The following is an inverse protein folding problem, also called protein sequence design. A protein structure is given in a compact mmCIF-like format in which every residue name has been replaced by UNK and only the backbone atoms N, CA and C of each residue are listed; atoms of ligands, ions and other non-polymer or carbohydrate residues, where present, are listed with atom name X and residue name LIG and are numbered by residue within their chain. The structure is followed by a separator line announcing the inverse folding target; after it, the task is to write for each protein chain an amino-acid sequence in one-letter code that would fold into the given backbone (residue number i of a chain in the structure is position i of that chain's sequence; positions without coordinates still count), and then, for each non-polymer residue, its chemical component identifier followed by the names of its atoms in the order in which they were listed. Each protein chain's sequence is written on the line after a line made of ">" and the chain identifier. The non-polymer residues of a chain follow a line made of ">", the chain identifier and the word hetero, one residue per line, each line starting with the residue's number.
data_IF_776050340614
#
_entry.id   IF_776050340614
#
_cell.length_a   1.000
_cell.length_b   1.000
_cell.length_c   1.000
_cell.angle_alpha   90.00
_cell.angle_beta   90.00
_cell.angle_gamma   90.00
#
_symmetry.space_group_name_H-M   'P 1'
#
loop_
_entity.id
_entity.type
_entity.pdbx_description
1 polymer ?
#
# COMPACT_ATOMS: atom_id res chain seq x y z
N UNK A 1 13.22 10.63 -4.26
CA UNK A 1 12.14 11.14 -2.91
C UNK A 1 12.72 12.26 -2.25
N UNK A 2 14.10 12.18 -1.98
CA UNK A 2 15.11 12.59 -1.06
C UNK A 2 15.31 14.17 -1.88
N UNK A 3 15.35 14.16 -3.24
CA UNK A 3 15.60 15.16 -4.09
C UNK A 3 14.56 15.87 -4.35
N UNK A 4 13.03 15.09 -3.51
CA UNK A 4 12.04 16.68 -3.83
C UNK A 4 11.84 16.86 -2.43
N UNK A 5 12.80 16.88 -1.90
CA UNK A 5 12.50 17.54 -0.53
C UNK A 5 11.70 16.56 0.62
N UNK A 6 11.47 15.53 0.46
CA UNK A 6 10.72 14.05 1.24
C UNK A 6 11.66 14.01 2.21
N UNK A 7 11.35 13.74 3.35
CA UNK A 7 12.32 12.88 4.66
C UNK A 7 11.74 11.50 4.53
N UNK A 8 12.31 10.15 4.22
CA UNK A 8 12.46 9.01 3.69
C UNK A 8 12.47 8.48 5.01
N UNK A 9 11.22 7.65 5.13
CA UNK A 9 11.39 6.35 6.44
C UNK A 9 11.25 4.85 5.70
N UNK A 10 12.63 4.35 5.89
CA UNK A 10 12.31 3.03 4.80
C UNK A 10 12.29 1.85 6.01
N UNK A 11 11.27 1.16 5.73
CA UNK A 11 10.80 0.36 7.13
C UNK A 11 11.09 -0.76 7.11
N UNK A 12 11.26 -1.70 8.34
CA UNK A 12 11.41 -3.23 7.91
C UNK A 12 10.34 -3.83 8.50
N UNK A 13 10.04 -4.46 7.70
CA UNK A 13 8.54 -5.61 8.02
C UNK A 13 8.83 -6.79 8.08
N UNK A 14 8.00 -7.55 9.01
CA UNK A 14 8.03 -9.25 9.27
C UNK A 14 7.65 -10.08 8.02
N UNK A 15 8.50 -11.13 7.41
CA UNK A 15 8.33 -12.22 6.40
C UNK A 15 7.38 -13.14 6.96
N UNK A 16 7.60 -13.51 5.71
CA UNK A 16 6.44 -14.91 6.02
C UNK A 16 7.50 -16.03 6.51
N UNK A 17 8.48 -15.59 6.63
CA UNK A 17 9.41 -17.47 7.52
C UNK A 17 9.61 -16.46 9.06
N UNK A 18 9.30 -15.16 9.70
CA UNK A 18 9.33 -15.03 10.85
C UNK A 18 7.82 -14.66 10.97
N UNK A 19 6.61 -14.27 10.62
CA UNK A 19 5.60 -14.19 10.92
C UNK A 19 4.36 -14.28 9.54
N UNK A 20 3.54 -15.31 9.78
CA UNK A 20 2.19 -15.23 8.59
C UNK A 20 1.30 -13.34 8.70
N UNK A 21 0.86 -13.71 7.71
CA UNK A 21 -0.31 -12.51 7.97
C UNK A 21 -0.64 -11.92 9.27
N UNK A 22 -1.56 -11.81 9.52
CA UNK A 22 -1.38 -10.23 9.05
C UNK A 22 0.18 -9.39 9.35
N UNK A 23 0.67 -10.16 10.17
CA UNK A 23 2.12 -9.05 10.99
C UNK A 23 3.03 -8.26 10.14
N UNK A 24 2.75 -8.31 8.46
CA UNK A 24 3.66 -7.65 7.27
C UNK A 24 2.19 -5.67 7.71
N UNK A 25 1.45 -6.21 7.46
CA UNK A 25 0.35 -4.71 7.77
C UNK A 25 0.38 -4.28 8.75
N UNK A 26 0.27 -5.42 9.92
CA UNK A 26 0.35 -4.79 11.43
C UNK A 26 1.68 -3.52 11.66
N UNK A 27 2.68 -4.26 11.23
CA UNK A 27 4.25 -3.48 10.81
C UNK A 27 4.04 -1.91 10.13
N UNK A 28 3.71 -2.20 9.29
CA UNK A 28 3.02 -1.03 7.94
C UNK A 28 2.53 0.19 8.99
N UNK A 29 1.65 -0.21 9.65
CA UNK A 29 0.78 0.44 10.22
C UNK A 29 1.31 1.15 10.93
N UNK A 30 2.13 0.14 12.08
CA UNK A 30 2.22 0.56 13.06
C UNK A 30 3.77 1.97 13.08
N UNK A 31 4.02 1.71 11.74
CA UNK A 31 5.41 2.47 11.46
C UNK A 31 4.41 3.74 10.58
N UNK A 32 3.32 4.33 10.42
CA UNK A 32 2.71 5.02 10.35
C UNK A 32 2.37 5.49 11.21
N UNK A 33 2.30 4.93 12.28
CA UNK A 33 1.30 5.55 14.22
C UNK A 33 2.58 6.53 14.41
N UNK A 34 4.01 5.53 14.33
CA UNK A 34 5.49 6.30 14.54
C UNK A 34 6.40 7.43 14.12
N UNK A 35 5.47 7.52 12.82
CA UNK A 35 5.82 8.54 12.14
C UNK A 35 5.05 9.86 12.62
N UNK A 36 3.82 9.64 12.78
CA UNK A 36 2.89 10.67 13.00
C UNK A 36 3.44 11.14 14.91
N UNK A 37 3.47 9.98 15.65
CA UNK A 37 4.00 10.78 17.17
C UNK A 37 5.28 11.02 17.11
N UNK A 38 6.15 11.23 16.47
CA UNK A 38 7.47 11.46 16.14
C UNK A 38 7.31 12.66 15.33
N UNK A 39 6.46 13.23 14.73
CA UNK A 39 6.65 14.17 13.78
C UNK A 39 7.14 15.92 14.33
N UNK A 40 6.76 15.81 15.83
CA UNK A 40 7.09 17.42 16.22
C UNK A 40 8.97 16.82 16.23
N UNK A 41 8.99 15.75 16.87
CA UNK A 41 11.03 15.31 17.37
C UNK A 41 11.51 15.46 16.10
N UNK A 42 11.35 15.10 14.69
CA UNK A 42 11.64 15.20 13.14
C UNK A 42 11.27 15.80 11.82
N UNK A 43 10.45 17.18 12.80
CA UNK A 43 9.97 18.28 11.92
C UNK A 43 8.87 17.69 10.94
N UNK A 44 8.16 16.30 11.12
CA UNK A 44 7.73 15.49 9.54
C UNK A 44 6.38 16.62 9.59
N UNK A 45 5.61 17.20 8.11
CA UNK A 45 4.71 17.73 7.50
C UNK A 45 3.67 16.51 7.91
N UNK A 46 2.73 16.21 8.92
CA UNK A 46 2.12 14.87 8.77
C UNK A 46 1.37 15.12 8.04
N UNK A 47 0.65 16.50 7.07
CA UNK A 47 -0.06 16.65 6.51
C UNK A 47 0.46 16.16 4.99
N UNK A 48 1.32 15.93 4.90
CA UNK A 48 1.82 15.29 3.35
C UNK A 48 3.02 13.73 3.39
N UNK A 49 2.04 13.15 4.51
CA UNK A 49 2.69 11.89 4.30
C UNK A 49 2.39 10.99 3.15
N UNK A 50 3.27 10.32 2.60
CA UNK A 50 2.84 9.77 1.28
C UNK A 50 3.55 8.03 1.52
N UNK A 51 2.32 7.21 0.95
CA UNK A 51 2.93 6.21 1.64
C UNK A 51 3.65 5.19 -0.04
N UNK A 52 4.79 4.78 -0.31
CA UNK A 52 4.99 4.19 -1.15
C UNK A 52 5.82 2.73 -1.47
N UNK A 53 5.70 1.83 -2.35
CA UNK A 53 6.13 0.71 -2.12
C UNK A 53 5.89 -0.27 -3.11
N UNK A 54 7.33 -1.56 -3.85
CA UNK A 54 7.17 -1.99 -4.78
C UNK A 54 6.25 -3.47 -4.18
N UNK A 55 5.66 -4.05 -5.23
CA UNK A 55 5.16 -5.33 -5.35
C UNK A 55 4.31 -5.63 -3.94
N UNK A 56 5.16 -6.74 -2.73
CA UNK A 56 4.63 -6.67 -1.19
C UNK A 56 4.69 -4.93 -0.73
N UNK A 57 5.67 -4.40 -1.16
CA UNK A 57 5.57 -3.23 -0.42
C UNK A 57 4.41 -2.20 -0.80
N UNK A 58 4.38 -2.62 -2.04
CA UNK A 58 3.30 -1.36 -2.78
C UNK A 58 1.68 -2.28 -2.32
N UNK A 59 1.59 -3.66 -1.91
CA UNK A 59 0.59 -4.21 -1.02
C UNK A 59 0.12 -3.06 0.06
N UNK A 60 1.24 -3.45 0.98
CA UNK A 60 1.30 -2.43 2.71
C UNK A 60 1.55 -0.80 2.47
N UNK A 61 1.86 -0.36 1.68
CA UNK A 61 1.49 1.22 1.51
C UNK A 61 0.19 1.36 0.90
N UNK A 62 -0.84 0.34 0.20
CA UNK A 62 -2.01 0.56 0.10
C UNK A 62 -2.46 0.15 1.40
N UNK A 63 -2.67 -0.74 1.37
CA UNK A 63 -3.02 -1.67 3.74
C UNK A 63 -2.90 -0.33 4.38
N UNK A 64 -1.83 0.19 4.36
CA UNK A 64 -1.27 1.62 4.43
C UNK A 64 -2.46 2.53 4.83
N UNK A 65 -2.05 3.25 3.68
CA UNK A 65 -3.27 4.61 3.26
C UNK A 65 -4.71 4.26 2.88
N UNK A 66 -5.60 2.90 2.62
CA UNK A 66 -6.61 2.89 2.74
C UNK A 66 -7.37 2.59 3.47
N UNK A 67 -6.49 1.83 4.80
CA UNK A 67 -7.51 0.98 5.66
C UNK A 67 -7.90 2.45 6.81
N UNK A 68 -8.78 2.47 7.24
CA UNK A 68 -9.38 3.39 8.55
C UNK A 68 -8.52 3.43 9.48
N UNK A 69 -8.06 4.64 10.77
CA UNK A 69 -7.74 4.68 12.05
C UNK A 69 -8.42 3.19 12.60
N UNK A 70 -7.78 2.57 13.73
CA UNK A 70 -8.28 1.93 14.58
C UNK A 70 -8.82 0.39 14.19
N UNK A 71 -7.94 0.06 12.86
CA UNK A 71 -8.09 -1.36 12.67
C UNK A 71 -7.74 -2.61 13.74
N UNK A 72 -8.36 -3.79 13.58
CA UNK A 72 -8.10 -4.99 14.24
C UNK A 72 -6.30 -4.91 14.20
N UNK A 73 -5.93 -4.40 12.98
CA UNK A 73 -4.66 -4.68 12.52
C UNK A 73 -3.25 -3.23 13.68
N UNK A 74 -4.27 -1.82 14.02
CA UNK A 74 -3.62 -1.08 14.60
C UNK A 74 -3.07 -1.73 16.06
N UNK A 75 -3.97 -2.71 16.83
CA UNK A 75 -3.78 -3.02 18.20
C UNK A 75 -2.82 -3.45 18.76
N UNK A 76 -1.90 -3.95 17.70
CA UNK A 76 -0.28 -4.32 18.65
C UNK A 76 0.47 -3.20 18.55
N UNK A 77 0.23 -1.61 17.96
CA UNK A 77 1.19 -0.86 17.74
C UNK A 77 1.21 0.29 18.91
N UNK A 78 2.43 0.20 19.46
CA UNK A 78 2.66 0.87 21.06
C UNK A 78 2.36 2.51 21.37
N UNK A 79 1.88 3.09 20.32
CA UNK A 79 1.23 4.17 20.74
C UNK A 79 -0.14 4.16 20.84
N UNK A 80 -0.50 2.87 20.73
CA UNK A 80 -2.13 2.93 21.46
C UNK A 80 -2.34 2.77 22.60
N UNK A 81 -1.25 2.55 23.25
CA UNK A 81 -1.57 2.00 24.83
C UNK A 81 -1.40 3.45 25.58
N UNK A 82 -0.62 4.32 25.31
CA UNK A 82 0.24 5.31 25.87
C UNK A 82 -0.96 6.55 26.02
N UNK A 83 -1.32 6.63 27.18
CA UNK A 83 -2.17 7.94 27.64
C UNK A 83 -3.31 8.69 27.28
N UNK A 84 -4.39 7.89 25.93
CA UNK A 84 -5.64 8.62 25.33
C UNK A 84 -5.22 9.49 24.55
N UNK A 85 -4.55 10.64 24.24
CA UNK A 85 -4.17 11.77 23.90
C UNK A 85 -3.83 11.64 21.98
N UNK A 86 -3.69 10.49 21.81
CA UNK A 86 -3.21 10.25 20.26
C UNK A 86 -5.06 10.79 19.52
N UNK A 87 -5.22 11.04 18.60
CA UNK A 87 -5.97 12.05 17.68
C UNK A 87 -5.73 10.88 16.52
N UNK A 88 -6.78 9.61 16.44
CA UNK A 88 -6.67 9.06 15.42
C UNK A 88 -7.26 9.94 14.08
N UNK A 89 -7.75 10.94 14.45
CA UNK A 89 -8.29 11.82 13.00
C UNK A 89 -7.04 12.24 11.88
N UNK A 90 -5.76 11.70 13.04
CA UNK A 90 -4.59 12.32 12.32
C UNK A 90 -4.06 11.30 11.60
N UNK A 91 -4.46 10.07 11.71
CA UNK A 91 -3.90 8.82 10.81
C UNK A 91 -4.38 8.74 9.66
N UNK A 92 -3.57 9.28 8.55
CA UNK A 92 -4.15 10.22 7.53
C UNK A 92 -3.00 9.73 6.60
N UNK A 93 -2.75 9.38 4.86
CA UNK A 93 -1.89 10.00 4.27
C UNK A 93 -2.06 10.74 2.95
N UNK A 94 -1.41 11.39 2.61
CA UNK A 94 -2.24 12.62 1.84
C UNK A 94 -2.36 11.99 -0.15
N UNK A 95 -1.06 10.80 0.18
CA UNK A 95 -1.55 10.12 -1.11
C UNK A 95 -0.82 8.90 -1.10
N UNK A 96 -1.21 8.14 -1.99
CA UNK A 96 -0.53 6.48 -2.40
C UNK A 96 0.08 6.40 -3.26
N UNK A 97 1.90 6.08 -3.43
CA UNK A 97 2.48 6.03 -5.06
C UNK A 97 2.37 3.79 -4.83
N UNK A 98 1.54 3.47 -5.32
CA UNK A 98 1.62 2.23 -5.19
C UNK A 98 2.33 1.37 -6.62
N UNK A 99 3.59 0.36 -6.57
CA UNK A 99 4.05 -0.09 -7.62
C UNK A 99 3.76 -1.57 -7.79
N UNK A 100 3.02 -1.84 -8.86
CA UNK A 100 2.98 -3.31 -8.59
C UNK A 100 2.33 -3.81 -7.55
N UNK A 101 1.49 -3.47 -6.92
CA UNK A 101 1.05 -3.84 -5.66
C UNK A 101 -0.17 -4.93 -5.53
N UNK A 102 -0.48 -5.56 -4.86
CA UNK A 102 -1.07 -6.71 -4.76
C UNK A 102 -2.67 -6.18 -4.54
N UNK A 103 -3.25 -5.98 -4.82
CA UNK A 103 -4.66 -5.14 -4.18
C UNK A 103 -5.86 -6.28 -4.21
N UNK A 104 -5.67 -7.95 -4.17
CA UNK A 104 -6.52 -8.91 -4.00
C UNK A 104 -5.90 -9.60 -3.57
N UNK A 105 -6.09 -10.22 -2.30
CA UNK A 105 -5.46 -11.35 -1.97
C UNK A 105 -5.69 -12.73 -1.84
N UNK A 106 -7.14 -12.47 -1.74
CA UNK A 106 -8.40 -13.69 -1.97
C UNK A 106 -8.16 -14.47 -3.68
N UNK A 107 -8.10 -13.64 -4.43
CA UNK A 107 -7.42 -13.74 -6.18
C UNK A 107 -6.27 -14.75 -5.99
N UNK A 108 -5.55 -14.53 -4.85
CA UNK A 108 -4.02 -15.57 -5.62
C UNK A 108 -4.39 -16.67 -4.37
N UNK A 109 -4.99 -16.64 -3.29
CA UNK A 109 -4.80 -17.88 -3.18
C UNK A 109 -5.59 -19.37 -3.87
N UNK A 110 -6.70 -19.39 -4.27
CA UNK A 110 -7.19 -20.67 -5.78
C UNK A 110 -7.41 -19.67 -6.89
N UNK A 111 -8.15 -20.57 -7.47
CA UNK A 111 -8.44 -20.89 -9.29
C UNK A 111 -6.98 -20.64 -9.99
N UNK A 112 -7.15 -19.63 -11.18
CA UNK A 112 -5.72 -19.66 -12.26
C UNK A 112 -4.98 -18.23 -11.64
N UNK A 113 -5.02 -17.59 -10.65
CA UNK A 113 -4.49 -16.74 -10.60
C UNK A 113 -3.63 -17.12 -9.29
N UNK A 114 -3.88 -18.05 -8.69
CA UNK A 114 -3.43 -18.97 -7.37
C UNK A 114 -1.63 -18.67 -7.91
N UNK A 115 -1.36 -18.06 -6.36
CA UNK A 115 0.40 -18.04 -6.33
C UNK A 115 1.08 -18.03 -5.17
N UNK A 116 2.17 -19.28 -4.76
CA UNK A 116 2.49 -19.38 -4.15
C UNK A 116 3.10 -19.19 -2.56
N UNK A 117 3.67 -17.65 -2.75
CA UNK A 117 3.93 -16.55 -2.23
C UNK A 117 2.84 -16.07 -1.30
N UNK A 118 1.75 -16.23 -1.97
CA UNK A 118 0.01 -15.80 -1.16
C UNK A 118 0.01 -16.33 -0.03
N UNK A 119 0.13 -18.18 -0.75
CA UNK A 119 -0.53 -18.99 -0.17
C UNK A 119 0.80 -19.16 1.25
N UNK A 120 1.87 -19.34 0.63
CA UNK A 120 3.02 -19.27 1.95
C UNK A 120 2.54 -17.93 3.56
N UNK A 121 2.72 -16.98 2.56
CA UNK A 121 2.27 -15.61 3.48
C UNK A 121 1.02 -16.44 4.48
N UNK A 122 0.20 -16.60 4.04
CA UNK A 122 -1.48 -16.96 4.42
C UNK A 122 -1.07 -18.22 5.58
N UNK A 123 0.20 -19.21 5.36
CA UNK A 123 0.64 -20.28 6.32
C UNK A 123 0.28 -21.50 5.32
N UNK A 124 0.40 -21.64 4.07
CA UNK A 124 -0.26 -23.07 3.03
C UNK A 124 -1.17 -23.53 3.33
N UNK A 125 -1.84 -23.50 4.69
CA UNK A 125 -3.32 -24.45 4.64
C UNK A 125 -4.42 -23.37 4.59
N UNK A 126 -4.67 -23.58 3.66
CA UNK A 126 -6.05 -22.57 3.21
C UNK A 126 -7.26 -23.09 3.72
N UNK A 127 -7.51 -22.63 4.63
CA UNK A 127 -8.76 -22.86 5.44
C UNK A 127 -10.08 -21.86 5.14
N UNK A 128 -11.05 -21.99 5.76
CA UNK A 128 -12.06 -20.72 5.79
C UNK A 128 -11.57 -19.20 6.65
N UNK A 129 -10.46 -19.65 7.59
CA UNK A 129 -10.58 -18.85 8.40
C UNK A 129 -9.15 -17.70 7.46
N UNK A 130 -8.09 -18.12 6.61
CA UNK A 130 -7.33 -18.08 5.49
C UNK A 130 -8.26 -17.37 4.57
N UNK A 131 -9.24 -18.03 4.29
CA UNK A 131 -10.09 -16.97 3.32
C UNK A 131 -10.38 -15.66 3.79
N UNK A 132 -11.20 -15.36 4.82
CA UNK A 132 -11.85 -14.61 5.81
C UNK A 132 -10.37 -13.25 5.79
N UNK A 133 -8.89 -13.78 6.29
CA UNK A 133 -7.97 -13.35 6.75
C UNK A 133 -7.50 -12.10 4.77
N UNK A 134 -6.98 -13.60 4.16
CA UNK A 134 -6.93 -13.03 2.75
C UNK A 134 -8.22 -11.81 2.49
N UNK A 135 -9.17 -11.95 2.63
CA UNK A 135 -10.11 -10.94 2.04
C UNK A 135 -9.88 -9.42 3.14
N UNK A 136 -9.87 -9.48 4.57
CA UNK A 136 -9.49 -8.19 5.31
C UNK A 136 -7.87 -7.87 5.16
N UNK A 137 -7.55 -8.42 4.61
CA UNK A 137 -5.66 -8.07 3.83
C UNK A 137 -5.96 -7.31 2.39
N UNK A 138 -6.85 -7.55 1.88
CA UNK A 138 -6.98 -7.26 0.98
C UNK A 138 -7.80 -5.67 0.69
N UNK A 139 -6.47 -4.37 0.26
CA UNK A 139 -6.75 -3.14 -0.17
C UNK A 139 -8.07 -2.87 -0.85
N UNK A 140 -8.27 -3.61 -1.64
CA UNK A 140 -9.54 -3.46 -2.80
C UNK A 140 -10.96 -3.62 -1.94
N UNK A 141 -11.06 -4.12 -0.66
CA UNK A 141 -11.76 -4.31 0.09
C UNK A 141 -12.55 -3.17 1.07
N UNK A 142 -11.62 -2.03 1.49
CA UNK A 142 -11.22 -0.56 1.88
C UNK A 142 -11.90 0.37 1.13
N UNK A 143 -11.85 0.18 -0.32
CA UNK A 143 -12.26 1.35 -0.99
C UNK A 143 -13.41 2.31 -0.81
N UNK A 144 -13.59 3.09 -0.66
CA UNK A 144 -14.58 4.28 0.20
C UNK A 144 -14.01 6.03 -0.71
N UNK A 145 -14.65 6.92 -0.51
CA UNK A 145 -14.95 7.84 -1.46
C UNK A 145 -13.99 8.87 -0.94
N UNK A 146 -13.88 8.73 0.64
CA UNK A 146 -13.22 9.80 1.34
C UNK A 146 -11.13 9.66 1.55
N UNK A 147 -10.95 8.27 0.60
CA UNK A 147 -9.55 8.17 0.63
C UNK A 147 -8.65 9.04 0.09
N UNK A 148 -7.37 9.03 0.18
CA UNK A 148 -6.61 10.00 -0.51
C UNK A 148 -6.25 9.78 -1.94
N UNK A 149 -5.78 10.79 -2.88
CA UNK A 149 -5.18 10.21 -4.37
C UNK A 149 -4.23 9.34 -4.18
N UNK A 150 -4.65 8.26 -5.04
CA UNK A 150 -4.15 7.35 -5.26
C UNK A 150 -3.00 6.61 -6.64
N UNK A 151 -2.00 6.68 -6.99
CA UNK A 151 -1.11 6.37 -8.32
C UNK A 151 -0.94 5.17 -7.94
N UNK A 152 -1.06 4.42 -9.41
CA UNK A 152 -0.26 2.80 -9.43
C UNK A 152 0.08 2.47 -10.74
N UNK A 153 1.70 2.43 -10.64
CA UNK A 153 2.66 1.96 -11.47
C UNK A 153 2.50 0.62 -11.42
N UNK A 154 2.16 -0.20 -12.80
CA UNK A 154 2.07 -1.72 -13.01
C UNK A 154 2.30 -1.57 -14.63
N UNK A 155 3.37 -2.95 -14.86
CA UNK A 155 3.74 -3.52 -16.23
C UNK A 155 2.29 -4.13 -17.01
N UNK A 156 2.20 -3.88 -18.14
CA UNK A 156 0.68 -4.53 -18.62
C UNK A 156 0.47 -6.45 -18.95
N UNK A 157 2.51 -6.57 -18.79
CA UNK A 157 2.85 -7.78 -18.66
C UNK A 157 3.27 -8.74 -17.69
N UNK A 158 2.93 -8.27 -16.74
CA UNK A 158 2.97 -8.69 -15.36
C UNK A 158 2.52 -9.79 -14.97
N UNK A 159 3.25 -11.36 -14.58
CA UNK A 159 3.06 -12.25 -14.43
C UNK A 159 3.20 -12.90 -12.61
N UNK A 160 4.03 -12.05 -12.33
CA UNK A 160 4.05 -11.97 -10.52
C UNK A 160 2.36 -11.52 -10.07
N UNK A 161 2.48 -10.42 -9.91
CA UNK A 161 1.08 -9.80 -9.72
C UNK A 161 0.27 -9.67 -10.84
N UNK A 162 -0.77 -10.29 -10.99
CA UNK A 162 -1.74 -10.02 -12.27
C UNK A 162 -2.28 -8.32 -12.37
N UNK A 163 -1.69 -7.96 -13.79
CA UNK A 163 -2.63 -6.34 -14.00
C UNK A 163 -3.99 -6.15 -14.14
N UNK A 164 -4.74 -7.18 -14.33
CA UNK A 164 -5.87 -7.11 -13.65
C UNK A 164 -6.12 -6.76 -12.22
N UNK A 165 -5.19 -6.66 -11.63
CA UNK A 165 -4.99 -6.35 -9.82
C UNK A 165 -4.95 -4.82 -9.92
N UNK A 166 -4.54 -4.18 -10.82
CA UNK A 166 -4.37 -2.52 -10.81
C UNK A 166 -5.42 -2.42 -11.73
N UNK A 167 -6.06 -2.51 -13.00
CA UNK A 167 -7.57 -2.27 -13.72
C UNK A 167 -8.39 -2.39 -12.16
N UNK A 168 -8.79 -3.78 -11.73
CA UNK A 168 -10.12 -3.95 -10.86
C UNK A 168 -9.85 -2.80 -9.57
N UNK A 169 -8.75 -2.44 -8.73
CA UNK A 169 -8.63 -1.31 -8.27
C UNK A 169 -9.03 0.14 -8.57
N UNK A 170 -8.27 -0.02 -10.14
CA UNK A 170 -8.88 1.94 -10.31
C UNK A 170 -9.97 1.62 -10.89
N UNK A 171 -11.51 0.48 -11.26
CA UNK A 171 -12.57 0.75 -11.52
C UNK A 171 -13.34 0.81 -10.27
N UNK A 172 -12.66 0.39 -8.95
CA UNK A 172 -13.34 0.82 -7.61
C UNK A 172 -13.38 1.74 -7.14
N UNK A 173 -11.74 2.49 -7.21
CA UNK A 173 -11.87 4.02 -7.60
C UNK A 173 -12.75 5.01 -8.27
N UNK A 174 -12.77 4.60 -9.09
CA UNK A 174 -13.49 5.88 -10.22
C UNK A 174 -15.01 5.42 -9.74
N UNK A 175 -15.72 4.56 -9.56
CA UNK A 175 -16.91 4.23 -8.70
C UNK A 175 -17.20 4.37 -7.87
N UNK A 176 -16.27 5.04 -6.80
CA UNK A 176 -15.71 5.40 -5.79
C UNK A 176 -15.76 6.95 -5.78
N UNK A 177 -15.53 7.35 -6.79
CA UNK A 177 -15.26 9.11 -6.52
C UNK A 177 -14.01 9.30 -6.03
N UNK A 178 -12.98 8.43 -6.10
CA UNK A 178 -11.87 8.67 -6.13
C UNK A 178 -10.66 9.32 -6.64
N UNK A 179 -10.00 10.33 -6.30
CA UNK A 179 -9.16 10.75 -7.28
C UNK A 179 -8.09 9.83 -7.95
N UNK A 180 -7.71 9.30 -8.93
CA UNK A 180 -6.56 8.58 -9.37
C UNK A 180 -6.08 8.46 -10.22
N UNK A 181 -4.97 7.19 -10.82
CA UNK A 181 -4.52 7.51 -11.71
C UNK A 181 -3.72 6.17 -11.98
N UNK A 182 -4.16 5.48 -13.19
CA UNK A 182 -3.56 3.88 -13.33
C UNK A 182 -2.24 4.30 -14.46
N UNK A 183 -0.85 4.36 -14.16
CA UNK A 183 0.31 4.49 -15.15
C UNK A 183 0.48 2.95 -15.66
N UNK A 184 -0.01 2.77 -16.81
CA UNK A 184 0.48 1.29 -17.75
C UNK A 184 1.76 1.14 -18.22
N UNK A 185 2.45 0.17 -17.77
CA UNK A 185 3.73 0.39 -18.44
C UNK A 185 3.99 -0.60 -19.17
N UNK A 186 3.90 0.00 -20.47
CA UNK A 186 3.66 -0.83 -21.67
C UNK A 186 4.56 -2.29 -21.98
N UNK A 187 4.00 -3.39 -22.32
CA UNK A 187 5.52 -4.42 -22.47
C UNK A 187 6.09 -4.30 -21.35
N UNK A 188 6.23 -4.06 -19.58
CA UNK A 188 7.17 -4.75 -18.89
C UNK A 188 6.16 -5.42 -17.81
N UNK A 189 7.36 -6.42 -17.33
CA UNK A 189 6.70 -7.19 -16.53
C UNK A 189 6.92 -6.83 -14.97
N UNK A 190 6.71 -7.77 -14.07
CA UNK A 190 6.91 -7.28 -12.71
C UNK A 190 7.91 -6.43 -12.47
N UNK A 191 8.89 -6.66 -12.46
CA UNK A 191 10.34 -5.51 -12.07
C UNK A 191 11.03 -5.85 -13.07
N UNK A 192 10.99 -5.58 -14.33
CA UNK A 192 11.81 -4.92 -14.88
C UNK A 192 11.50 -4.21 -15.95
N UNK A 193 11.78 -2.51 -15.85
CA UNK A 193 11.78 -1.44 -16.54
C UNK A 193 13.02 -0.87 -17.02
N UNK A 194 12.68 -1.06 -18.67
CA UNK A 194 14.15 0.11 -19.16
C UNK A 194 14.27 1.30 -19.05
N UNK A 195 15.19 2.11 -18.77
CA UNK A 195 15.85 3.44 -18.62
C UNK A 195 14.76 4.32 -19.30
N UNK A 196 14.53 3.91 -20.45
CA UNK A 196 13.66 5.14 -20.30
C UNK A 196 12.03 5.05 -19.84
N UNK A 197 11.36 4.03 -19.64
CA UNK A 197 10.34 3.67 -18.78
C UNK A 197 10.40 3.56 -17.63
N UNK A 198 11.77 4.08 -16.89
CA UNK A 198 11.87 4.34 -15.47
C UNK A 198 11.80 5.78 -15.25
N UNK A 199 11.94 6.28 -16.17
CA UNK A 199 12.80 7.95 -16.52
C UNK A 199 10.91 8.80 -16.63
N UNK A 200 10.30 7.86 -17.73
CA UNK A 200 8.94 8.35 -17.69
C UNK A 200 7.91 8.15 -16.28
N UNK A 201 8.23 6.88 -15.72
CA UNK A 201 7.53 6.63 -14.14
C UNK A 201 7.89 7.68 -13.24
N UNK A 202 9.17 8.34 -12.72
CA UNK A 202 9.35 9.41 -12.30
C UNK A 202 9.22 10.17 -12.47
N UNK A 203 8.64 10.26 -13.75
CA UNK A 203 8.32 12.41 -14.63
C UNK A 203 7.28 12.04 -14.09
N UNK A 204 6.02 11.12 -14.35
CA UNK A 204 4.44 10.44 -13.83
C UNK A 204 4.31 10.70 -12.18
N UNK A 205 5.15 10.14 -11.07
CA UNK A 205 5.19 10.29 -9.72
C UNK A 205 5.44 11.90 -9.42
N UNK A 206 6.74 12.57 -10.08
CA UNK A 206 6.59 13.67 -9.82
C UNK A 206 5.21 14.57 -10.21
N UNK A 207 4.78 14.65 -11.23
CA UNK A 207 3.73 15.32 -11.90
C UNK A 207 2.52 15.15 -10.95
N UNK A 208 2.44 13.92 -10.70
CA UNK A 208 1.19 13.41 -9.43
C UNK A 208 1.59 14.26 -8.43
N UNK A 209 2.45 14.11 -7.36
CA UNK A 209 2.10 14.79 -6.13
C UNK A 209 2.64 16.42 -6.61
N UNK A 210 3.33 17.01 -7.52
CA UNK A 210 3.35 18.16 -7.63
C UNK A 210 1.28 18.72 -7.85
N UNK A 211 0.80 18.07 -8.40
CA UNK A 211 -0.82 18.16 -8.83
C UNK A 211 -1.28 18.25 -7.53
N UNK A 212 -0.91 17.45 -6.45
CA UNK A 212 -1.24 17.19 -5.24
C UNK A 212 -0.82 18.10 -3.86
N UNK A 213 -0.40 19.07 -4.68
CA UNK A 213 0.43 19.69 -3.92
C UNK A 213 1.26 19.21 -2.32
N UNK A 214 2.13 18.12 -2.43
CA UNK A 214 2.74 17.58 -1.87
C UNK A 214 4.27 18.00 -2.04
N UNK A 215 5.28 18.37 -3.07
CA UNK A 215 6.03 18.89 -3.62
C UNK A 215 5.59 20.15 -4.49
#
# INVERSE_FOLDING_TARGET
>A
YLSWGFSVININYRLANTALAPAAVEDSRCALYWVINNAEKYSFDTTKIVTTGFSAGGHLSLTTGIMSPETEFDKQCPSHDLDNKFDNKKVKVAAIVNWSGITDVEDLIAGDNKRNYAVEWLGNNITNTEIELAKKVSPINYVRSDLPPILTIHGDKDTVVPYAHAVKLHQKLDKAGVVNQLFSVKGASHNYFSKQQTQQIYATIKEFLIKHQLI
#
